data_IF_795369828626
#
_entry.id   IF_795369828626
#
_cell.length_a   1.000
_cell.length_b   1.000
_cell.length_c   1.000
_cell.angle_alpha   90.00
_cell.angle_beta   90.00
_cell.angle_gamma   90.00
#
_symmetry.space_group_name_H-M   'P 1'
#
loop_
_entity.id
_entity.type
_entity.pdbx_description
1 polymer ?
#
# COMPACT_ATOMS: atom_id res chain seq x y z
N UNK A 1 11.85 21.43 -6.73
CA UNK A 1 10.55 22.74 -6.60
C UNK A 1 10.65 24.04 -6.62
N UNK A 2 10.09 24.76 -7.50
CA UNK A 2 10.75 26.23 -8.19
C UNK A 2 10.04 27.10 -6.58
N UNK A 3 11.33 27.53 -6.37
CA UNK A 3 11.29 28.62 -5.24
C UNK A 3 10.21 29.60 -5.65
N UNK A 4 9.63 29.79 -6.87
CA UNK A 4 8.30 30.74 -7.03
C UNK A 4 7.12 30.28 -6.44
N UNK A 5 7.13 28.89 -6.42
CA UNK A 5 5.32 28.13 -5.39
C UNK A 5 5.63 28.55 -3.93
N UNK A 6 6.90 27.89 -3.63
CA UNK A 6 7.55 28.29 -1.97
C UNK A 6 6.72 29.82 -1.64
N UNK A 7 7.22 31.05 -2.45
CA UNK A 7 7.17 32.46 -2.16
C UNK A 7 5.52 32.50 -2.24
N UNK A 8 5.27 32.35 -3.49
CA UNK A 8 3.62 32.39 -3.42
C UNK A 8 2.53 31.81 -2.50
N UNK A 9 2.80 30.29 -1.90
CA UNK A 9 2.61 30.06 -1.08
C UNK A 9 2.17 30.76 0.48
N UNK A 10 3.89 31.11 0.87
CA UNK A 10 3.78 31.91 2.33
C UNK A 10 2.93 33.12 2.00
N UNK A 11 3.26 33.83 0.78
CA UNK A 11 2.66 35.32 0.59
C UNK A 11 0.83 34.97 1.41
N UNK A 12 0.16 33.97 0.73
CA UNK A 12 -1.04 33.82 1.24
C UNK A 12 -1.85 32.96 2.48
N UNK A 13 -0.04 32.51 3.00
CA UNK A 13 -0.78 31.83 4.58
C UNK A 13 -0.41 32.58 5.40
N UNK A 14 0.51 33.95 5.56
CA UNK A 14 0.72 34.79 6.41
C UNK A 14 -1.20 35.39 6.67
N UNK A 15 -2.10 36.26 5.67
CA UNK A 15 -2.81 36.53 5.94
C UNK A 15 -4.00 35.73 6.50
N UNK A 16 -3.88 34.66 6.11
CA UNK A 16 -4.77 33.40 6.88
C UNK A 16 -4.46 32.89 8.42
N UNK A 17 -2.73 33.02 9.02
CA UNK A 17 -2.74 33.01 9.57
C UNK A 17 -2.84 34.01 10.58
N UNK A 18 -2.92 35.39 10.12
CA UNK A 18 -3.19 36.57 11.20
C UNK A 18 -4.45 36.66 11.21
N UNK A 19 -5.51 36.38 10.38
CA UNK A 19 -7.11 36.12 10.55
C UNK A 19 -7.65 35.06 11.90
N UNK A 20 -6.64 33.83 11.66
CA UNK A 20 -6.86 32.99 12.81
C UNK A 20 -6.39 33.57 13.90
N UNK A 21 -5.57 34.40 14.49
CA UNK A 21 -4.94 35.12 15.59
C UNK A 21 -6.25 35.61 16.32
N UNK A 22 -7.00 35.99 14.89
CA UNK A 22 -8.23 37.08 15.68
C UNK A 22 -9.48 36.41 16.07
N UNK A 23 -9.57 35.90 15.22
CA UNK A 23 -10.55 34.50 14.96
C UNK A 23 -10.58 33.35 14.92
N UNK A 24 -10.21 32.32 16.22
CA UNK A 24 -10.30 30.76 16.59
C UNK A 24 -11.66 30.16 15.81
N UNK A 25 -12.22 30.49 15.80
CA UNK A 25 -14.09 30.06 15.40
C UNK A 25 -13.93 28.94 14.32
N UNK A 26 -14.60 28.53 13.69
CA UNK A 26 -15.29 27.86 12.66
C UNK A 26 -14.63 28.25 11.42
N UNK A 27 -15.21 29.52 11.19
CA UNK A 27 -14.26 30.54 9.79
C UNK A 27 -12.92 29.94 10.14
N UNK A 28 -11.98 30.04 11.00
CA UNK A 28 -10.88 30.01 11.16
C UNK A 28 -10.02 28.43 10.93
N UNK A 29 -10.77 27.67 11.06
CA UNK A 29 -10.40 25.98 11.04
C UNK A 29 -10.12 26.30 9.48
N UNK A 30 -11.71 26.29 9.21
CA UNK A 30 -12.23 26.09 7.60
C UNK A 30 -11.03 26.36 6.95
N UNK A 31 -10.78 27.81 6.99
CA UNK A 31 -9.36 28.57 6.42
C UNK A 31 -8.09 28.01 6.73
N UNK A 32 -7.73 27.37 7.62
CA UNK A 32 -6.65 26.35 7.79
C UNK A 32 -6.48 25.40 7.21
N UNK A 33 -8.23 24.09 6.95
CA UNK A 33 -8.15 23.41 6.08
C UNK A 33 -7.53 23.71 4.52
N UNK A 34 -8.52 24.72 4.33
CA UNK A 34 -8.66 24.79 2.87
C UNK A 34 -6.97 25.47 2.47
N UNK A 35 -6.10 26.48 3.44
CA UNK A 35 -4.72 26.21 3.11
C UNK A 35 -4.17 24.98 3.49
N UNK A 36 -4.34 24.04 3.87
CA UNK A 36 -3.61 22.69 3.86
C UNK A 36 -3.79 21.51 2.54
N UNK A 37 -5.11 22.01 2.16
CA UNK A 37 -5.54 21.22 0.89
C UNK A 37 -5.05 21.56 -0.35
N UNK A 38 -4.68 23.30 -0.55
CA UNK A 38 -3.78 23.69 -1.10
C UNK A 38 -2.57 23.32 -1.14
N UNK A 39 -1.85 23.19 -0.16
CA UNK A 39 -0.62 23.08 0.37
C UNK A 39 -0.51 21.33 -0.59
N UNK A 40 -1.26 20.39 -0.35
CA UNK A 40 -1.12 19.24 -1.04
C UNK A 40 -1.12 18.92 -2.85
N UNK A 41 -1.86 20.27 -3.13
CA UNK A 41 -2.71 20.53 -4.34
C UNK A 41 -1.21 20.74 -5.01
N UNK A 42 -0.62 21.89 -4.39
CA UNK A 42 0.49 22.54 -4.63
C UNK A 42 1.99 21.83 -4.58
N UNK A 43 1.79 20.52 -4.29
CA UNK A 43 3.08 19.69 -4.29
C UNK A 43 3.81 20.34 -2.87
N UNK A 44 3.66 21.28 -2.12
CA UNK A 44 3.99 21.38 -0.76
C UNK A 44 4.46 20.30 0.13
N UNK A 45 5.73 20.18 0.62
CA UNK A 45 5.72 19.33 1.68
C UNK A 45 5.55 19.41 3.23
N UNK A 46 5.52 18.44 3.98
CA UNK A 46 5.00 18.61 5.27
C UNK A 46 6.38 19.43 5.88
N UNK A 47 7.50 19.76 5.56
CA UNK A 47 8.78 20.32 6.00
C UNK A 47 8.87 21.72 5.25
N UNK A 48 8.16 21.84 4.01
CA UNK A 48 8.34 23.04 3.60
C UNK A 48 7.01 24.46 4.08
N UNK A 49 6.31 23.00 4.59
CA UNK A 49 5.02 24.10 5.31
C UNK A 49 5.53 24.58 7.11
N UNK A 50 6.00 23.74 7.24
CA UNK A 50 6.73 24.16 8.45
C UNK A 50 7.80 24.90 8.72
N UNK A 51 8.57 25.28 7.63
CA UNK A 51 9.28 26.36 7.31
C UNK A 51 8.99 27.66 7.16
N UNK A 52 7.26 27.29 6.84
CA UNK A 52 6.85 28.75 6.24
C UNK A 52 6.00 29.39 7.29
N UNK A 53 5.52 28.18 8.47
CA UNK A 53 4.52 28.47 9.36
C UNK A 53 5.77 29.30 10.54
N UNK A 54 6.81 28.24 10.39
CA UNK A 54 8.08 28.95 11.45
C UNK A 54 8.14 30.32 10.81
N UNK A 55 8.29 30.81 9.76
CA UNK A 55 9.25 32.47 8.95
C UNK A 55 7.73 33.10 9.52
N UNK A 56 6.40 32.54 9.32
CA UNK A 56 5.65 33.71 9.55
C UNK A 56 5.21 33.89 10.78
N UNK A 57 5.75 32.76 11.80
CA UNK A 57 5.32 32.83 13.05
C UNK A 57 6.37 33.69 13.98
N UNK A 58 7.84 33.66 13.44
CA UNK A 58 8.75 34.54 13.92
C UNK A 58 8.18 36.28 13.64
N UNK A 59 7.67 36.38 12.43
CA UNK A 59 7.15 37.92 11.74
C UNK A 59 6.37 38.39 12.86
N UNK A 60 5.51 37.58 13.32
CA UNK A 60 4.17 38.26 14.00
C UNK A 60 4.67 38.43 15.60
N UNK A 61 5.63 37.03 15.98
CA UNK A 61 6.59 37.23 17.37
C UNK A 61 7.42 38.72 17.90
N UNK A 62 7.78 38.99 16.31
CA UNK A 62 8.51 40.19 16.59
C UNK A 62 7.42 41.30 16.67
N UNK A 63 6.45 41.70 16.71
CA UNK A 63 5.53 42.83 16.66
C UNK A 63 4.78 42.63 18.42
N UNK A 64 4.85 41.93 19.11
CA UNK A 64 4.28 41.78 19.95
C UNK A 64 5.59 41.60 21.20
N UNK A 65 4.99 42.33 22.22
CA UNK A 65 6.01 42.80 23.76
C UNK A 65 5.55 42.20 25.00
N UNK A 66 4.59 42.08 25.24
CA UNK A 66 4.35 41.11 26.48
C UNK A 66 4.34 39.90 26.19
N UNK A 67 4.25 39.45 27.92
CA UNK A 67 4.12 37.88 28.02
C UNK A 67 2.85 37.42 27.44
N UNK A 68 1.94 37.66 28.12
CA UNK A 68 0.46 37.61 27.63
C UNK A 68 0.47 37.40 26.21
N UNK A 69 0.85 38.21 24.97
CA UNK A 69 0.18 38.29 23.96
C UNK A 69 1.32 37.18 23.14
N UNK A 70 2.39 37.00 23.44
CA UNK A 70 3.58 36.31 23.28
C UNK A 70 2.81 34.54 23.34
N UNK A 71 2.27 34.29 24.83
CA UNK A 71 1.40 33.06 24.99
C UNK A 71 0.20 32.90 23.78
N UNK A 72 -0.15 33.75 23.86
CA UNK A 72 -1.61 33.93 23.34
C UNK A 72 -1.76 33.35 21.67
N UNK A 73 0.09 34.37 20.95
CA UNK A 73 0.24 33.74 19.48
C UNK A 73 0.96 32.55 19.93
N UNK A 74 1.44 31.68 20.44
CA UNK A 74 2.40 31.00 20.52
C UNK A 74 0.96 29.70 20.32
N UNK A 75 0.41 29.89 21.70
CA UNK A 75 -0.96 28.68 21.32
C UNK A 75 -1.83 28.84 19.87
N UNK A 76 -2.11 29.62 19.38
CA UNK A 76 -2.98 30.35 18.36
C UNK A 76 -2.09 29.48 17.03
N UNK A 77 -0.83 29.49 17.16
CA UNK A 77 0.05 29.52 16.31
C UNK A 77 0.13 27.53 15.85
N UNK A 78 0.05 27.34 16.92
CA UNK A 78 0.46 25.40 17.31
C UNK A 78 -1.10 24.67 17.09
N UNK A 79 -2.21 25.72 17.32
CA UNK A 79 -3.31 25.04 16.95
C UNK A 79 -3.61 25.00 15.34
N UNK A 80 -3.44 26.94 14.92
CA UNK A 80 -3.55 26.47 13.11
C UNK A 80 -2.84 25.80 12.57
N UNK A 81 -1.45 25.59 13.03
CA UNK A 81 -0.56 24.52 12.49
C UNK A 81 -1.17 22.80 12.22
N UNK A 82 -1.46 22.74 13.27
CA UNK A 82 -2.36 21.17 13.61
C UNK A 82 -3.51 21.29 12.65
N UNK A 83 -4.44 21.86 12.53
CA UNK A 83 -5.21 21.95 11.72
C UNK A 83 -4.53 22.35 10.14
N UNK A 84 -3.81 22.66 9.76
CA UNK A 84 -3.26 22.84 8.32
C UNK A 84 -2.66 21.24 8.13
N UNK A 85 -1.99 20.92 9.07
CA UNK A 85 -1.28 19.48 8.86
C UNK A 85 -2.16 18.36 8.98
N UNK A 86 -3.58 18.01 10.06
CA UNK A 86 -4.37 17.63 9.56
C UNK A 86 -5.12 16.90 8.37
N UNK A 87 -4.90 17.99 7.68
CA UNK A 87 -5.05 17.43 6.23
C UNK A 87 -4.25 16.67 5.59
N UNK A 88 -2.92 16.64 5.84
CA UNK A 88 -1.98 15.98 5.27
C UNK A 88 -1.81 14.46 5.83
N UNK A 89 -2.21 13.92 7.37
CA UNK A 89 -2.24 12.95 7.79
C UNK A 89 -3.63 12.32 7.52
N UNK A 90 -4.74 12.77 6.71
CA UNK A 90 -5.83 12.11 6.30
C UNK A 90 -5.62 11.64 5.22
N UNK A 91 -5.33 12.53 4.05
CA UNK A 91 -4.64 11.87 2.45
C UNK A 91 -3.28 10.47 2.89
N UNK A 92 -2.65 11.06 4.16
CA UNK A 92 -1.86 10.00 3.78
C UNK A 92 -2.53 8.58 4.31
N UNK A 93 -3.31 8.59 5.57
CA UNK A 93 -3.99 7.09 6.00
C UNK A 93 -4.84 6.73 4.48
N UNK A 94 -5.42 7.51 4.24
CA UNK A 94 -6.63 7.44 2.74
C UNK A 94 -5.83 6.74 1.83
N UNK A 95 -4.51 6.83 1.42
CA UNK A 95 -3.33 6.07 0.46
C UNK A 95 -2.69 4.85 0.95
N UNK A 96 -2.50 5.05 2.31
CA UNK A 96 -2.27 3.76 3.15
C UNK A 96 -3.14 2.34 2.73
N UNK A 97 -4.10 2.84 3.36
CA UNK A 97 -5.86 2.08 3.20
C UNK A 97 -5.86 2.03 1.54
N UNK A 98 -5.78 2.58 0.69
CA UNK A 98 -5.85 2.35 -0.70
C UNK A 98 -4.53 1.12 -1.29
N UNK A 99 -3.52 1.39 -0.52
CA UNK A 99 -2.34 0.61 -0.79
C UNK A 99 -2.26 -1.09 -0.06
N UNK A 100 -2.85 -1.03 1.02
CA UNK A 100 -3.06 -2.01 1.74
C UNK A 100 -4.48 -3.19 0.52
N UNK A 101 -5.81 -2.47 0.40
CA UNK A 101 -6.33 -2.86 -0.30
C UNK A 101 -6.08 -3.83 -1.44
N UNK A 102 -5.30 -2.81 -2.52
CA UNK A 102 -4.33 -3.32 -3.80
C UNK A 102 -3.66 -4.05 -3.32
N UNK A 103 -2.43 -4.22 -2.08
CA UNK A 103 -1.82 -5.66 -2.14
C UNK A 103 -2.29 -6.74 -1.97
N UNK A 104 -3.72 -7.01 -1.16
CA UNK A 104 -4.26 -7.61 -0.35
C UNK A 104 -5.48 -8.49 -1.64
N UNK A 105 -5.74 -7.58 -2.58
CA UNK A 105 -6.32 -8.13 -3.78
C UNK A 105 -5.43 -9.22 -5.02
N UNK A 106 -3.87 -8.40 -4.88
CA UNK A 106 -3.15 -8.83 -5.54
C UNK A 106 -2.77 -9.86 -5.07
N UNK A 107 -2.28 -10.43 -3.40
CA UNK A 107 -2.26 -11.48 -3.15
C UNK A 107 -3.18 -12.59 -3.19
N UNK A 108 -4.29 -12.59 -2.92
CA UNK A 108 -5.84 -13.29 -3.69
C UNK A 108 -5.90 -13.40 -4.71
N UNK A 109 -5.25 -12.92 -5.42
CA UNK A 109 -5.35 -13.55 -7.52
C UNK A 109 -4.05 -14.18 -7.09
N UNK A 110 -2.81 -14.32 -7.03
CA UNK A 110 -1.77 -15.12 -6.93
C UNK A 110 -2.14 -16.25 -6.37
N UNK A 111 -2.63 -16.32 -5.07
CA UNK A 111 -3.10 -17.62 -4.62
C UNK A 111 -4.35 -18.21 -5.36
N UNK A 112 -5.27 -17.73 -5.90
CA UNK A 112 -6.10 -18.41 -6.95
C UNK A 112 -5.29 -18.75 -8.02
N UNK A 113 -4.12 -17.98 -8.76
CA UNK A 113 -3.86 -18.64 -9.80
C UNK A 113 -2.79 -20.13 -9.00
N UNK A 114 -2.18 -20.27 -8.16
CA UNK A 114 -1.20 -20.83 -7.95
C UNK A 114 -2.20 -22.35 -7.38
N UNK A 115 -3.39 -21.97 -6.99
CA UNK A 115 -4.32 -23.33 -6.91
C UNK A 115 -4.84 -23.91 -7.71
N UNK A 116 -5.25 -22.80 -9.00
CA UNK A 116 -5.72 -23.54 -9.87
C UNK A 116 -4.35 -24.16 -11.06
N UNK A 117 -3.15 -23.62 -10.78
CA UNK A 117 -2.38 -24.48 -11.43
C UNK A 117 -2.08 -25.71 -10.77
N UNK A 118 -2.04 -25.85 -9.62
CA UNK A 118 -2.10 -27.05 -8.76
C UNK A 118 -2.77 -27.99 -9.19
N UNK A 119 -4.21 -27.59 -9.00
CA UNK A 119 -4.92 -28.11 -9.49
C UNK A 119 -4.97 -29.33 -10.94
N UNK A 120 -4.22 -27.96 -11.78
CA UNK A 120 -4.52 -28.63 -13.37
C UNK A 120 -3.25 -29.48 -13.12
N UNK A 121 -2.35 -29.62 -12.65
CA UNK A 121 -1.11 -30.72 -12.74
C UNK A 121 -1.49 -31.57 -11.83
N UNK A 122 -1.99 -31.83 -11.14
CA UNK A 122 -2.47 -32.68 -10.54
C UNK A 122 -3.53 -33.73 -11.44
N UNK A 123 -4.39 -32.74 -11.56
CA UNK A 123 -5.31 -33.75 -13.01
C UNK A 123 -4.52 -33.92 -13.92
N UNK A 124 -3.42 -33.39 -14.62
CA UNK A 124 -2.96 -34.54 -15.64
C UNK A 124 -1.72 -34.88 -15.22
N UNK A 125 -1.71 -35.22 -13.83
CA UNK A 125 -1.02 -36.70 -13.63
C UNK A 125 -1.62 -37.36 -12.97
N UNK A 126 -3.00 -37.53 -12.57
CA UNK A 126 -4.22 -38.17 -12.64
C UNK A 126 -4.03 -38.86 -13.71
N UNK A 127 -3.80 -38.08 -15.11
CA UNK A 127 -4.94 -38.60 -16.54
C UNK A 127 -3.16 -38.98 -16.85
N UNK A 128 -2.31 -39.28 -16.76
CA UNK A 128 -0.88 -39.87 -17.05
C UNK A 128 -1.41 -41.32 -16.40
N UNK A 129 -1.30 -41.30 -15.13
CA UNK A 129 -1.28 -42.69 -14.55
C UNK A 129 -3.19 -43.43 -14.72
N UNK A 130 -3.70 -42.75 -15.54
CA UNK A 130 -5.13 -43.48 -15.77
C UNK A 130 -4.34 -44.09 -17.27
N UNK A 131 -3.55 -43.11 -17.97
CA UNK A 131 -3.69 -43.73 -19.06
C UNK A 131 -2.40 -45.21 -19.38
N UNK A 132 -1.75 -44.76 -18.55
CA UNK A 132 -0.43 -45.66 -18.04
C UNK A 132 -0.43 -47.01 -17.76
N UNK A 133 -1.53 -46.85 -16.76
CA UNK A 133 -2.19 -48.10 -15.80
C UNK A 133 -3.60 -49.21 -15.97
N UNK A 134 -4.07 -48.49 -16.63
CA UNK A 134 -5.26 -48.26 -17.18
C UNK A 134 -6.21 -48.37 -15.86
N UNK A 135 -5.99 -47.17 -14.72
CA UNK A 135 -6.38 -47.04 -13.52
C UNK A 135 -8.18 -46.08 -13.87
N UNK A 136 -9.11 -46.11 -12.93
CA UNK A 136 -9.56 -45.02 -12.54
C UNK A 136 -8.95 -43.86 -11.99
N UNK A 137 -9.21 -42.61 -11.87
CA UNK A 137 -9.02 -41.23 -11.43
C UNK A 137 -9.12 -41.69 -9.95
N UNK A 138 -10.32 -42.07 -9.06
CA UNK A 138 -10.27 -42.29 -7.81
C UNK A 138 -8.64 -43.46 -7.30
N UNK A 139 -8.10 -44.52 -8.13
CA UNK A 139 -7.39 -44.73 -8.07
C UNK A 139 -6.07 -44.33 -8.26
N UNK A 140 -6.05 -43.49 -9.52
CA UNK A 140 -4.97 -42.95 -9.79
C UNK A 140 -4.42 -41.51 -8.48
N UNK A 141 -5.24 -41.13 -8.44
CA UNK A 141 -5.22 -39.92 -7.34
C UNK A 141 -4.84 -40.66 -5.33
N UNK A 142 -5.20 -41.90 -5.44
CA UNK A 142 -4.76 -42.28 -4.69
C UNK A 142 -3.42 -43.20 -4.57
N UNK A 143 -3.04 -43.18 -5.54
CA UNK A 143 -1.68 -43.51 -6.10
C UNK A 143 -0.90 -42.27 -5.78
N UNK A 144 -1.14 -41.47 -6.22
CA UNK A 144 -0.01 -39.86 -6.35
C UNK A 144 0.20 -40.06 -4.77
N UNK A 145 -1.19 -39.74 -3.83
CA UNK A 145 -0.62 -39.39 -2.36
C UNK A 145 0.41 -40.67 -2.11
N UNK A 146 -0.59 -41.99 -1.71
CA UNK A 146 0.40 -42.94 -1.35
C UNK A 146 2.38 -43.09 -2.02
N UNK A 147 2.22 -42.21 -3.45
CA UNK A 147 3.76 -42.25 -3.85
C UNK A 147 4.30 -40.68 -3.21
N UNK A 148 3.62 -39.86 -2.48
CA UNK A 148 4.35 -38.85 -1.81
C UNK A 148 4.19 -38.73 -0.05
N UNK A 149 3.63 -39.48 0.16
CA UNK A 149 3.89 -40.45 1.65
C UNK A 149 5.30 -41.14 2.27
N UNK A 150 4.89 -42.22 0.88
CA UNK A 150 5.97 -43.27 0.73
C UNK A 150 7.95 -42.38 0.65
N UNK A 151 7.49 -40.80 -0.01
CA UNK A 151 9.32 -40.53 -0.74
C UNK A 151 9.28 -39.58 -0.01
N UNK A 152 8.25 -38.81 1.19
CA UNK A 152 8.09 -38.08 1.87
C UNK A 152 8.35 -36.46 1.22
N UNK A 153 7.96 -36.02 0.18
CA UNK A 153 7.71 -34.85 -0.49
C UNK A 153 6.21 -34.59 -0.41
N UNK A 154 5.86 -33.59 -1.52
CA UNK A 154 4.44 -33.53 -1.44
C UNK A 154 4.00 -33.98 -2.23
N UNK A 155 2.25 -34.02 -2.75
CA UNK A 155 1.25 -34.41 -3.84
C UNK A 155 2.18 -33.46 -4.64
N UNK A 156 2.11 -32.24 -4.88
CA UNK A 156 2.30 -31.31 -6.02
C UNK A 156 3.50 -32.01 -6.60
N UNK A 157 4.76 -32.18 -5.87
CA UNK A 157 5.86 -32.51 -6.31
C UNK A 157 5.88 -33.85 -7.31
N UNK A 158 5.27 -34.69 -6.80
CA UNK A 158 4.76 -36.25 -6.96
C UNK A 158 4.15 -35.71 -8.64
N UNK A 159 3.16 -34.76 -8.48
CA UNK A 159 2.30 -34.64 -9.71
C UNK A 159 3.52 -34.18 -10.52
N UNK A 160 3.76 -32.73 -10.05
CA UNK A 160 4.89 -32.38 -11.70
C UNK A 160 5.69 -32.81 -12.05
N UNK A 161 6.41 -34.18 -11.15
CA UNK A 161 7.42 -35.08 -11.79
C UNK A 161 6.98 -36.11 -12.78
N UNK A 162 5.16 -36.46 -12.57
CA UNK A 162 5.07 -37.66 -13.10
C UNK A 162 4.19 -36.73 -14.31
N UNK A 163 3.73 -35.47 -14.46
CA UNK A 163 4.00 -35.20 -16.14
C UNK A 163 5.22 -34.46 -16.73
N UNK A 164 6.30 -34.20 -16.10
CA UNK A 164 7.63 -34.42 -16.47
C UNK A 164 8.17 -35.26 -17.16
N UNK A 165 7.89 -36.59 -16.57
CA UNK A 165 8.55 -37.52 -16.92
C UNK A 165 7.71 -38.14 -18.53
N UNK A 166 8.54 -37.88 -19.64
CA UNK A 166 8.58 -38.50 -20.88
C UNK A 166 7.92 -39.66 -21.06
N UNK A 167 6.81 -40.56 -21.66
CA UNK A 167 6.60 -42.19 -21.56
C UNK A 167 8.30 -42.87 -22.44
N UNK A 168 8.90 -42.99 -21.28
CA UNK A 168 9.72 -44.47 -21.76
C UNK A 168 9.33 -45.22 -23.15
N UNK A 169 9.54 -44.65 -23.98
CA UNK A 169 9.05 -45.68 -25.04
C UNK A 169 9.03 -46.82 -25.19
N UNK A 170 8.31 -48.30 -25.08
CA UNK A 170 8.40 -49.44 -25.08
C UNK A 170 9.70 -50.08 -25.47
N UNK A 171 10.59 -50.22 -25.28
CA UNK A 171 11.35 -51.37 -26.02
C UNK A 171 10.61 -52.29 -26.77
N UNK A 172 11.25 -52.18 -28.02
CA UNK A 172 10.75 -53.11 -29.37
C UNK A 172 11.37 -54.29 -28.91
N UNK A 173 10.91 -55.28 -28.49
CA UNK A 173 11.45 -56.55 -28.03
C UNK A 173 11.70 -57.07 -29.55
N UNK A 174 13.25 -56.91 -29.49
CA UNK A 174 14.11 -57.82 -31.20
C UNK A 174 13.47 -59.20 -30.68
N UNK A 175 12.62 -59.89 -31.78
CA UNK A 175 12.06 -61.14 -31.94
C UNK A 175 13.24 -61.56 -33.37
N UNK A 176 14.36 -62.27 -32.19
CA UNK A 176 14.81 -63.48 -33.15
C UNK A 176 14.61 -64.71 -33.32
#
# INVERSE_FOLDING_TARGET
MTGDAYERFRRDYAPVFLQYLTERGEPGRTAAYKLGRRAIGEQLSVLDLARIHHAVLLEVLRTHRTFDELEHVAEAASEFLVEVLAVFEMTQRGFAELLSTVRSEQGRRRQTEEDRERRRTLDQATGVLMERHGLSAVTAAKRIRRMATRQSVTVDEVAARLVHERPSEPRRRSSR
#
